data_IF_857860304912
#
_entry.id   IF_857860304912
#
_cell.length_a   1.000
_cell.length_b   1.000
_cell.length_c   1.000
_cell.angle_alpha   90.00
_cell.angle_beta   90.00
_cell.angle_gamma   90.00
#
_symmetry.space_group_name_H-M   'P 1'
#
loop_
_entity.id
_entity.type
_entity.pdbx_description
1 polymer ?
#
# COMPACT_ATOMS: atom_id res chain seq x y z
N UNK A 1 -0.12 45.62 -16.62
CA UNK A 1 0.05 44.75 -15.15
C UNK A 1 -0.71 43.59 -15.58
N UNK A 2 -2.10 43.60 -16.30
CA UNK A 2 -2.46 42.52 -16.14
C UNK A 2 -1.96 41.33 -17.22
N UNK A 3 -1.45 42.12 -18.23
CA UNK A 3 -0.71 40.96 -19.59
C UNK A 3 -0.03 39.42 -18.49
N UNK A 4 1.34 40.07 -17.42
CA UNK A 4 2.40 39.66 -16.71
C UNK A 4 1.76 38.69 -16.08
N UNK A 5 0.43 39.32 -15.32
CA UNK A 5 -0.27 38.07 -14.44
C UNK A 5 -0.53 36.82 -15.11
N UNK A 6 -1.28 36.95 -16.27
CA UNK A 6 -1.81 35.62 -17.45
C UNK A 6 -0.15 35.18 -17.95
N UNK A 7 0.84 35.55 -18.05
CA UNK A 7 1.61 34.98 -18.44
C UNK A 7 2.52 33.88 -17.08
N UNK A 8 2.19 34.63 -16.08
CA UNK A 8 2.36 33.65 -14.91
C UNK A 8 1.46 32.57 -14.42
N UNK A 9 -0.31 33.00 -14.82
CA UNK A 9 -0.55 31.76 -14.68
C UNK A 9 -0.78 30.98 -15.78
N UNK A 10 -0.25 31.44 -17.11
CA UNK A 10 0.07 30.32 -18.54
C UNK A 10 1.48 29.07 -17.82
N UNK A 11 2.14 29.87 -16.91
CA UNK A 11 3.21 28.83 -16.87
C UNK A 11 3.08 27.99 -15.20
N UNK A 12 1.85 28.04 -14.94
CA UNK A 12 1.46 27.72 -13.95
C UNK A 12 0.57 26.23 -14.39
N UNK A 13 -0.27 26.90 -15.33
CA UNK A 13 -0.77 26.11 -16.59
C UNK A 13 -0.62 24.66 -16.99
N UNK A 14 1.06 24.95 -17.38
CA UNK A 14 1.38 23.97 -18.05
C UNK A 14 2.81 23.01 -17.21
N UNK A 15 2.66 22.98 -15.78
CA UNK A 15 3.21 22.00 -14.79
C UNK A 15 2.21 20.74 -15.27
N UNK A 16 2.64 20.49 -16.22
CA UNK A 16 2.60 18.88 -16.17
C UNK A 16 3.35 18.32 -15.65
N UNK A 17 3.01 17.68 -14.47
CA UNK A 17 3.46 17.15 -13.59
C UNK A 17 4.57 16.15 -14.34
N UNK A 18 5.97 16.23 -14.14
CA UNK A 18 6.72 15.71 -15.20
C UNK A 18 7.18 14.00 -14.09
N UNK A 19 5.82 13.03 -14.62
CA UNK A 19 5.78 11.74 -14.09
C UNK A 19 7.12 11.12 -14.32
N UNK A 20 7.91 10.72 -13.18
CA UNK A 20 9.38 10.28 -13.57
C UNK A 20 9.62 8.96 -12.89
N UNK A 21 8.16 8.08 -13.02
CA UNK A 21 8.03 6.57 -12.64
C UNK A 21 7.11 6.19 -12.54
N UNK A 22 7.03 4.79 -11.99
CA UNK A 22 5.34 4.51 -11.29
C UNK A 22 6.16 3.71 -10.06
N UNK A 23 5.64 3.83 -8.98
CA UNK A 23 5.45 3.18 -7.72
C UNK A 23 4.72 2.25 -7.31
N UNK A 24 5.14 0.91 -7.13
CA UNK A 24 4.35 -0.31 -7.09
C UNK A 24 4.27 -0.01 -5.37
N UNK A 25 3.06 -0.32 -5.22
CA UNK A 25 2.74 -0.73 -3.44
C UNK A 25 1.33 -1.58 -3.69
N UNK A 26 1.49 -2.61 -2.38
CA UNK A 26 0.95 -3.90 -2.02
C UNK A 26 0.82 -4.23 -0.67
N UNK A 27 0.52 -5.12 -0.10
CA UNK A 27 0.11 -5.87 1.29
C UNK A 27 1.09 -7.04 1.56
N UNK A 28 1.41 -7.02 2.86
CA UNK A 28 2.31 -8.66 2.85
C UNK A 28 1.42 -9.94 2.76
N UNK A 29 0.23 -9.87 1.91
CA UNK A 29 -0.30 -11.43 1.93
C UNK A 29 -0.27 -11.10 0.01
N UNK A 30 0.76 -10.93 -0.46
CA UNK A 30 0.91 -10.99 -1.37
C UNK A 30 2.48 -12.32 -2.05
N UNK A 31 3.10 -13.23 -0.67
CA UNK A 31 3.65 -13.93 -0.76
C UNK A 31 5.19 -13.99 -2.11
N UNK A 32 5.34 -12.45 -1.90
CA UNK A 32 6.66 -12.48 -3.09
C UNK A 32 7.81 -12.59 -2.26
N UNK A 33 8.99 -13.00 -2.39
CA UNK A 33 10.43 -13.27 -2.01
C UNK A 33 10.74 -11.66 -1.72
N UNK A 34 11.38 -11.88 -0.37
CA UNK A 34 11.92 -10.28 0.13
C UNK A 34 12.83 -9.90 -1.05
N UNK A 35 13.85 -10.61 -1.60
CA UNK A 35 14.62 -10.25 -2.75
C UNK A 35 13.83 -9.42 -4.17
N UNK A 36 12.85 -9.83 -4.39
CA UNK A 36 11.72 -9.15 -5.71
C UNK A 36 11.53 -8.35 -5.30
N UNK A 37 10.79 -7.94 -3.76
CA UNK A 37 10.36 -6.47 -3.33
C UNK A 37 11.51 -5.22 -3.18
N UNK A 38 12.77 -5.95 -3.09
CA UNK A 38 13.90 -5.29 -3.01
C UNK A 38 14.30 -4.39 -4.59
N UNK A 39 14.58 -5.92 -5.12
CA UNK A 39 15.13 -5.66 -6.66
C UNK A 39 13.71 -4.30 -7.08
N UNK A 40 12.79 -4.68 -6.96
CA UNK A 40 11.94 -3.80 -7.88
C UNK A 40 11.13 -2.58 -7.03
N UNK A 41 11.62 -2.33 -5.96
CA UNK A 41 11.64 -1.29 -4.91
C UNK A 41 10.07 -1.39 -4.67
N UNK A 42 9.48 -2.48 -4.46
CA UNK A 42 8.16 -2.69 -4.15
C UNK A 42 7.69 -2.72 -2.74
N UNK A 43 6.92 -1.34 -2.48
CA UNK A 43 6.45 -0.80 -1.30
C UNK A 43 5.28 -1.92 -0.42
N UNK A 44 5.75 -2.52 0.50
CA UNK A 44 5.09 -3.30 1.42
C UNK A 44 3.92 -2.97 2.71
N UNK A 45 2.80 -2.39 2.53
CA UNK A 45 1.82 -2.11 3.63
C UNK A 45 1.28 -3.16 4.47
N UNK A 46 1.84 -3.45 5.22
CA UNK A 46 1.73 -4.49 6.21
C UNK A 46 -0.08 -4.98 7.30
N UNK A 47 -0.82 -5.93 6.59
CA UNK A 47 -1.51 -6.33 7.78
C UNK A 47 -0.68 -6.64 8.55
N UNK A 48 -1.77 -6.69 9.71
CA UNK A 48 -1.12 -7.14 11.36
C UNK A 48 -1.83 -8.00 11.89
N UNK A 49 -1.11 -8.82 12.78
CA UNK A 49 -1.90 -10.02 13.57
C UNK A 49 -1.58 -9.69 15.26
N UNK A 50 -2.45 -10.38 15.40
CA UNK A 50 -2.43 -10.11 17.07
C UNK A 50 -3.20 -11.30 18.06
N UNK A 51 -2.48 -11.78 19.06
CA UNK A 51 -3.19 -12.38 20.05
C UNK A 51 -3.75 -11.97 20.94
N UNK A 52 -5.04 -11.61 21.01
CA UNK A 52 -5.53 -10.78 22.65
C UNK A 52 -5.04 -9.46 21.95
N UNK A 53 -4.69 -8.79 23.36
CA UNK A 53 -4.47 -7.85 23.00
C UNK A 53 -2.80 -7.50 22.78
N UNK A 54 -1.93 -8.27 22.46
CA UNK A 54 -0.36 -8.12 21.98
C UNK A 54 -0.76 -8.84 19.89
N UNK A 55 0.23 -6.99 19.66
CA UNK A 55 0.23 -7.50 18.10
C UNK A 55 1.56 -8.15 18.14
N UNK A 56 1.89 -8.60 17.13
CA UNK A 56 3.19 -9.28 16.14
C UNK A 56 3.93 -8.37 14.83
N UNK A 57 4.72 -7.25 15.22
CA UNK A 57 4.49 -6.41 14.26
C UNK A 57 6.02 -7.19 13.16
N UNK A 58 5.19 -6.96 11.96
CA UNK A 58 5.35 -7.18 10.38
C UNK A 58 6.91 -7.78 10.57
N UNK A 59 8.13 -6.64 10.73
CA UNK A 59 9.41 -7.18 10.97
C UNK A 59 10.01 -8.48 11.93
N UNK A 60 9.11 -8.67 13.02
CA UNK A 60 9.21 -9.52 13.96
C UNK A 60 8.46 -10.71 13.65
N UNK A 61 7.73 -10.85 12.40
CA UNK A 61 6.64 -12.41 12.09
C UNK A 61 7.60 -13.24 11.61
N UNK A 62 7.94 -14.51 12.56
CA UNK A 62 8.63 -15.77 12.44
C UNK A 62 7.39 -17.09 12.16
N UNK A 63 7.38 -17.58 11.10
CA UNK A 63 6.61 -18.50 10.92
C UNK A 63 6.35 -19.63 12.17
N UNK A 64 7.84 -20.03 12.11
CA UNK A 64 8.26 -21.16 13.03
C UNK A 64 7.73 -20.90 14.31
N UNK A 65 8.11 -19.10 15.43
CA UNK A 65 7.69 -18.91 16.14
C UNK A 65 5.84 -18.99 16.22
N UNK A 66 5.25 -18.13 15.28
CA UNK A 66 4.01 -18.17 14.95
C UNK A 66 3.07 -19.54 15.31
N UNK A 67 3.53 -20.70 14.62
CA UNK A 67 2.72 -21.72 14.25
C UNK A 67 2.97 -22.41 15.60
N UNK A 68 4.08 -22.01 16.53
CA UNK A 68 4.26 -22.81 17.87
C UNK A 68 3.64 -22.24 18.84
N UNK A 69 2.93 -21.12 18.75
CA UNK A 69 2.11 -20.13 19.60
C UNK A 69 0.83 -20.18 19.29
N UNK A 70 0.69 -20.61 17.69
CA UNK A 70 -0.74 -21.20 17.46
C UNK A 70 -1.27 -22.80 18.29
N UNK A 71 -0.49 -23.53 18.19
CA UNK A 71 -0.59 -24.62 19.09
C UNK A 71 -1.09 -24.77 20.60
N UNK A 72 -0.41 -23.84 21.11
CA UNK A 72 -0.07 -23.34 22.54
C UNK A 72 -1.39 -22.55 22.93
N UNK A 73 -1.54 -21.40 22.40
CA UNK A 73 -2.34 -20.12 22.74
C UNK A 73 -3.73 -21.18 23.16
N UNK A 74 -3.96 -20.36 24.19
CA UNK A 74 -5.88 -20.40 24.46
C UNK A 74 -6.54 -19.50 23.69
N UNK A 75 -5.59 -18.60 23.47
CA UNK A 75 -6.70 -17.69 22.48
C UNK A 75 -6.20 -17.64 21.06
N UNK A 76 -6.77 -17.53 19.86
CA UNK A 76 -7.11 -17.42 18.55
C UNK A 76 -6.14 -16.42 17.64
N UNK A 77 -5.15 -16.29 17.31
CA UNK A 77 -5.10 -15.07 16.53
C UNK A 77 -5.98 -13.99 15.79
N UNK A 78 -5.92 -12.37 16.03
CA UNK A 78 -6.77 -12.61 15.08
C UNK A 78 -6.00 -11.34 14.26
N UNK A 79 -6.36 -10.84 12.82
CA UNK A 79 -6.00 -10.33 12.12
C UNK A 79 -6.46 -8.76 11.64
N UNK A 80 -5.96 -8.00 11.46
CA UNK A 80 -6.41 -6.49 10.83
C UNK A 80 -5.82 -6.13 9.46
N UNK A 81 -6.48 -5.59 9.16
CA UNK A 81 -6.49 -4.81 7.62
C UNK A 81 -4.98 -3.55 8.09
N UNK A 82 -4.42 -3.28 7.13
CA UNK A 82 -3.97 -2.25 7.39
C UNK A 82 -4.89 -0.32 7.70
N UNK A 83 -4.34 0.53 8.30
CA UNK A 83 -5.57 1.48 8.50
C UNK A 83 -4.84 2.51 7.25
N UNK A 84 -6.19 3.28 6.48
CA UNK A 84 -6.20 4.12 5.68
C UNK A 84 -4.89 5.43 6.00
N UNK A 85 -4.22 5.48 6.95
CA UNK A 85 -3.22 6.09 7.38
C UNK A 85 -2.08 5.71 7.37
N UNK A 86 -2.20 4.41 7.37
CA UNK A 86 -0.60 3.70 6.71
C UNK A 86 -0.08 3.80 4.72
N UNK A 87 -1.34 3.90 3.89
CA UNK A 87 -1.59 3.78 2.88
C UNK A 87 -0.75 5.25 2.51
N UNK A 88 -1.77 6.40 3.54
CA UNK A 88 -1.71 7.78 3.09
C UNK A 88 0.19 7.83 3.24
N UNK A 89 0.36 7.44 4.16
CA UNK A 89 1.97 7.95 3.89
C UNK A 89 3.02 7.79 2.97
N UNK A 90 2.76 6.20 2.40
CA UNK A 90 3.25 5.82 1.56
C UNK A 90 3.15 6.36 -0.39
N UNK A 91 1.72 6.72 -0.04
CA UNK A 91 0.94 7.18 -1.40
C UNK A 91 1.62 8.66 -1.64
N UNK A 92 2.00 9.65 -0.36
CA UNK A 92 2.55 11.28 -0.36
C UNK A 92 3.68 11.08 -0.52
N UNK A 93 4.31 9.76 0.04
CA UNK A 93 6.09 10.04 -0.67
C UNK A 93 6.14 9.37 -2.15
N UNK A 94 5.53 8.60 -2.46
CA UNK A 94 5.94 8.53 -4.20
C UNK A 94 4.70 9.67 -4.89
N UNK A 95 4.48 10.50 -4.37
CA UNK A 95 3.48 12.08 -4.91
C UNK A 95 4.76 12.51 -5.06
N UNK A 96 5.53 13.03 -3.65
CA UNK A 96 6.13 14.44 -3.90
C UNK A 96 7.16 13.64 -4.37
N UNK A 97 7.70 12.31 -5.04
CA UNK A 97 8.99 12.13 -5.46
C UNK A 97 8.12 11.90 -7.00
N UNK A 98 6.77 12.92 -7.81
CA UNK A 98 6.47 12.78 -8.89
C UNK A 98 5.97 11.28 -9.87
N UNK A 99 5.91 10.53 -9.03
CA UNK A 99 5.70 9.23 -9.07
C UNK A 99 3.94 9.05 -9.32
N UNK A 100 3.55 7.97 -10.16
CA UNK A 100 2.39 7.28 -10.45
C UNK A 100 2.31 6.54 -9.73
N UNK A 101 1.05 5.96 -8.86
CA UNK A 101 1.09 4.69 -7.69
C UNK A 101 0.19 3.60 -8.83
N UNK A 102 0.61 2.56 -8.53
CA UNK A 102 0.06 1.02 -8.59
C UNK A 102 -0.27 0.59 -7.34
N UNK A 103 -1.18 0.32 -6.79
CA UNK A 103 -1.73 -0.23 -5.32
C UNK A 103 -2.48 -1.15 -5.59
N UNK A 104 -1.98 -2.51 -5.63
CA UNK A 104 -2.42 -4.00 -5.97
C UNK A 104 -2.53 -5.06 -4.23
N UNK A 105 -3.84 -4.97 -3.94
CA UNK A 105 -4.28 -5.57 -3.07
C UNK A 105 -5.02 -6.89 -2.90
N UNK A 106 -4.85 -7.47 -1.20
CA UNK A 106 -5.61 -8.86 -0.94
C UNK A 106 -7.12 -8.28 -1.41
N UNK A 107 -7.64 -9.52 -1.85
CA UNK A 107 -9.16 -9.77 -2.30
C UNK A 107 -9.91 -8.81 -1.41
N UNK A 108 -10.95 -7.88 -2.21
CA UNK A 108 -11.82 -7.19 -1.46
C UNK A 108 -13.03 -8.33 -0.41
N UNK A 109 -12.97 -9.11 -1.14
CA UNK A 109 -13.81 -10.57 -0.82
C UNK A 109 -13.39 -10.98 1.08
N UNK A 110 -12.41 -10.96 1.01
CA UNK A 110 -12.26 -11.14 2.66
C UNK A 110 -11.45 -10.42 3.46
N UNK A 111 -10.95 -9.28 3.02
CA UNK A 111 -10.50 -8.28 3.86
C UNK A 111 -10.71 -6.92 3.24
N UNK A 112 -10.55 -5.71 4.53
CA UNK A 112 -11.22 -4.51 4.09
C UNK A 112 -9.90 -3.33 3.48
N UNK A 113 -8.67 -4.21 2.99
CA UNK A 113 -7.85 -3.87 2.83
C UNK A 113 -7.30 -2.77 1.58
N UNK A 114 -8.16 -2.97 0.64
CA UNK A 114 -8.77 -2.40 -0.58
C UNK A 114 -9.72 -1.16 -0.37
N UNK A 115 -10.57 -1.14 0.46
CA UNK A 115 -11.07 -0.21 1.17
C UNK A 115 -10.53 1.14 1.59
N UNK A 116 -9.64 0.29 2.92
CA UNK A 116 -8.77 1.45 3.25
C UNK A 116 -7.66 1.98 2.60
N UNK A 117 -7.24 1.69 1.52
CA UNK A 117 -6.20 1.85 0.18
C UNK A 117 -7.22 2.69 -0.78
N UNK A 118 -8.12 2.93 -1.04
CA UNK A 118 -9.35 3.78 -1.62
C UNK A 118 -9.51 5.32 -1.05
N UNK A 119 -9.43 4.66 0.55
CA UNK A 119 -9.94 5.97 1.50
C UNK A 119 -9.36 6.88 1.29
N UNK A 120 -7.88 6.04 1.45
CA UNK A 120 -6.38 7.26 1.52
C UNK A 120 -5.89 7.74 0.04
N UNK A 121 -6.76 7.55 -1.17
CA UNK A 121 -6.58 7.91 -2.26
C UNK A 121 -7.13 8.98 -2.76
N UNK A 122 -8.67 8.91 -2.02
CA UNK A 122 -9.72 10.19 -1.62
C UNK A 122 -9.31 11.04 -1.24
N UNK A 123 -8.33 11.24 -0.31
CA UNK A 123 -7.77 11.99 0.57
C UNK A 123 -7.02 12.34 0.36
N UNK A 124 -5.90 12.02 -1.01
CA UNK A 124 -5.11 13.15 -2.33
C UNK A 124 -5.50 12.72 -3.55
N UNK A 125 -6.37 14.47 -3.55
CA UNK A 125 -6.79 14.97 -4.99
C UNK A 125 -6.14 14.96 -6.10
N UNK A 126 -5.90 14.04 -6.84
CA UNK A 126 -5.53 13.73 -8.08
C UNK A 126 -5.30 12.12 -8.59
N UNK A 127 -4.97 12.10 -9.81
CA UNK A 127 -5.37 10.88 -11.06
C UNK A 127 -4.34 9.81 -10.61
N UNK A 128 -3.35 10.59 -9.98
CA UNK A 128 -1.78 9.24 -9.95
C UNK A 128 -2.13 8.14 -9.19
N UNK A 129 -3.20 7.49 -8.49
CA UNK A 129 -3.50 6.02 -7.47
C UNK A 129 -4.59 5.47 -8.25
N UNK A 130 -3.86 4.51 -8.50
CA UNK A 130 -4.73 3.55 -9.60
C UNK A 130 -5.03 2.26 -7.90
N UNK A 131 -5.83 2.11 -7.43
CA UNK A 131 -5.80 0.97 -6.44
C UNK A 131 -6.34 -0.28 -7.17
N UNK A 132 -6.25 -1.29 -7.01
CA UNK A 132 -6.61 -2.72 -8.00
C UNK A 132 -7.01 -4.07 -6.19
N UNK A 133 -8.44 -4.10 -6.66
CA UNK A 133 -8.59 -5.15 -5.98
C UNK A 133 -7.96 -6.35 -6.67
N UNK A 134 -7.13 -6.98 -6.66
CA UNK A 134 -6.31 -8.47 -7.18
C UNK A 134 -7.18 -9.12 -7.01
N UNK A 135 -8.52 -9.60 -6.40
CA UNK A 135 -9.19 -10.87 -6.61
C UNK A 135 -8.64 -12.15 -6.11
N UNK A 136 -7.77 -11.83 -5.10
CA UNK A 136 -6.56 -12.99 -5.24
C UNK A 136 -6.47 -13.27 -3.42
N UNK A 137 -5.03 -13.78 -3.12
CA UNK A 137 -4.74 -13.90 -1.79
C UNK A 137 -3.25 -14.18 -2.36
N UNK A 138 -2.19 -14.21 -1.66
CA UNK A 138 -0.89 -15.01 -1.82
C UNK A 138 -0.37 -14.91 -2.95
N UNK A 139 0.55 -16.02 -3.41
CA UNK A 139 1.28 -16.23 -4.78
C UNK A 139 0.16 -15.76 -6.00
N UNK A 140 -1.14 -15.74 -5.81
CA UNK A 140 -2.00 -15.32 -6.63
C UNK A 140 -2.06 -14.05 -6.76
N UNK A 141 -2.17 -13.00 -5.97
CA UNK A 141 -2.05 -11.86 -5.84
C UNK A 141 -0.42 -11.05 -6.30
N UNK A 142 0.54 -12.22 -5.55
CA UNK A 142 1.90 -11.90 -5.96
C UNK A 142 2.42 -11.81 -7.45
N UNK A 143 1.56 -12.66 -8.06
CA UNK A 143 1.95 -12.61 -9.72
C UNK A 143 0.98 -11.56 -10.96
N UNK A 144 0.25 -10.73 -9.76
CA UNK A 144 -0.25 -9.53 -10.39
C UNK A 144 0.58 -8.06 -10.15
N UNK A 145 1.62 -8.59 -8.78
CA UNK A 145 2.25 -7.51 -8.34
C UNK A 145 3.56 -7.55 -9.60
#
# INVERSE_FOLDING_TARGET
MITIMLQLLCCTFLQGVIIVGIQIITDNCCDLPRQLLERYNIIVVPLRVRFGDEEILPENFDNVAFYNRLKTSPQLPSTSQPMPGDFLVQYQKAIEQNQQIISIHLSSGISGTVQSANIAAEMLIGEHIHVIDSRKASVGQGLMV
#
